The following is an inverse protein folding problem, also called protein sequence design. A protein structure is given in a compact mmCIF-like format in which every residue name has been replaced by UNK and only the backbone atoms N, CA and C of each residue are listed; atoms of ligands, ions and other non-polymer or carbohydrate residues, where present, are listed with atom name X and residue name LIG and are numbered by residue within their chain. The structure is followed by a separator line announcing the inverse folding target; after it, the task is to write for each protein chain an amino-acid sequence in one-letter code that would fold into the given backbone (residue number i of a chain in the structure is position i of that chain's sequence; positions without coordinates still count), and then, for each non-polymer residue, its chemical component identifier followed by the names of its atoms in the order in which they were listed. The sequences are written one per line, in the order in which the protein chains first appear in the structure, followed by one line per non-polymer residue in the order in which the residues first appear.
data_IF_280477537727
#
_entry.id   IF_280477537727
#
_cell.length_a   1.000
_cell.length_b   1.000
_cell.length_c   1.000
_cell.angle_alpha   90.00
_cell.angle_beta   90.00
_cell.angle_gamma   90.00
#
_symmetry.space_group_name_H-M   'P 1'
#
loop_
_entity.id
_entity.type
_entity.pdbx_description
1 polymer ?
#
# COMPACT_ATOMS: atom_id res chain seq x y z
N UNK A 1 -3.91 44.16 -23.76
CA UNK A 1 -3.09 43.46 -23.83
C UNK A 1 -1.63 43.46 -23.32
N UNK A 2 -1.18 43.07 -22.41
CA UNK A 2 -1.41 41.73 -22.14
C UNK A 2 0.03 41.77 -20.81
N UNK A 3 0.18 41.04 -19.46
CA UNK A 3 0.02 39.99 -19.54
C UNK A 3 0.05 39.57 -17.61
N UNK A 4 -1.08 39.00 -17.05
CA UNK A 4 -0.94 38.72 -16.05
C UNK A 4 0.13 37.47 -15.60
N UNK A 5 1.27 37.70 -15.07
CA UNK A 5 1.83 36.55 -15.17
C UNK A 5 1.89 35.72 -13.58
N UNK A 6 0.92 34.45 -14.08
CA UNK A 6 0.14 33.59 -13.17
C UNK A 6 1.84 32.77 -12.61
N UNK A 7 2.26 33.06 -11.63
CA UNK A 7 3.65 32.56 -11.17
C UNK A 7 2.57 30.99 -10.56
N UNK A 8 2.91 29.67 -11.68
CA UNK A 8 2.53 28.01 -11.42
C UNK A 8 3.22 28.23 -10.36
N UNK A 9 3.20 27.93 -8.94
CA UNK A 9 4.01 27.25 -7.98
C UNK A 9 3.93 25.80 -7.76
N UNK A 10 4.90 25.58 -8.82
CA UNK A 10 4.71 23.62 -8.45
C UNK A 10 5.38 23.31 -7.09
N UNK A 11 4.17 22.33 -6.15
CA UNK A 11 4.22 22.27 -5.27
C UNK A 11 5.47 20.96 -4.86
N UNK A 12 6.58 21.24 -4.79
CA UNK A 12 7.86 20.36 -4.88
C UNK A 12 7.61 19.24 -3.56
N UNK A 13 6.87 18.26 -4.03
CA UNK A 13 6.47 16.76 -3.30
C UNK A 13 8.10 16.17 -2.63
N UNK A 14 8.17 16.78 -1.18
CA UNK A 14 9.12 16.27 -0.19
C UNK A 14 9.10 14.75 -0.21
N UNK A 15 10.06 14.01 -1.13
CA UNK A 15 10.58 12.81 -1.26
C UNK A 15 10.52 11.42 -0.09
N UNK A 16 9.62 11.78 0.32
CA UNK A 16 9.28 10.77 1.16
C UNK A 16 9.25 9.32 0.35
N UNK A 17 10.24 8.21 0.93
CA UNK A 17 10.31 7.03 0.66
C UNK A 17 8.84 6.51 0.93
N UNK A 18 8.35 5.89 -0.42
CA UNK A 18 7.46 4.80 0.05
C UNK A 18 7.16 3.61 1.05
N UNK A 19 8.59 2.99 0.90
CA UNK A 19 8.47 1.81 1.63
C UNK A 19 9.74 2.18 2.20
N UNK A 20 10.13 1.50 3.47
CA UNK A 20 10.92 1.18 4.48
C UNK A 20 11.92 -0.21 4.52
N UNK A 21 13.24 0.09 4.33
CA UNK A 21 13.83 -2.03 4.67
C UNK A 21 13.22 -2.29 6.08
N UNK A 22 12.74 -4.10 5.68
CA UNK A 22 12.75 -4.58 6.99
C UNK A 22 13.50 -6.04 6.66
N UNK A 23 13.86 -6.65 7.76
CA UNK A 23 14.53 -7.98 7.54
C UNK A 23 13.02 -9.16 7.06
N UNK A 24 13.91 -9.91 6.15
CA UNK A 24 12.28 -11.16 5.88
C UNK A 24 11.99 -11.78 6.94
N UNK A 25 13.02 -12.09 7.77
CA UNK A 25 13.17 -13.35 8.95
C UNK A 25 12.05 -12.16 9.96
N UNK A 26 11.63 -11.29 10.19
CA UNK A 26 11.25 -10.73 11.08
C UNK A 26 9.40 -9.75 10.71
N UNK A 27 8.98 -10.65 9.51
CA UNK A 27 7.80 -10.58 9.51
C UNK A 27 7.36 -11.68 9.56
N UNK A 28 5.71 -11.01 9.63
CA UNK A 28 4.60 -11.85 10.05
C UNK A 28 3.54 -11.68 9.61
N UNK A 29 2.49 -12.96 9.83
CA UNK A 29 1.17 -12.76 9.43
C UNK A 29 0.32 -11.46 9.92
N UNK A 30 -0.41 -10.86 8.47
CA UNK A 30 -1.51 -10.01 8.68
C UNK A 30 0.12 -8.00 8.37
N UNK A 31 1.49 -8.74 8.27
CA UNK A 31 2.43 -7.69 8.05
C UNK A 31 1.92 -7.06 6.50
N UNK A 32 3.04 -6.11 6.11
CA UNK A 32 2.80 -5.52 4.52
C UNK A 32 4.14 -6.12 4.00
N UNK A 33 4.36 -6.46 2.92
CA UNK A 33 5.43 -6.43 2.00
C UNK A 33 5.32 -6.09 0.94
N UNK A 34 6.15 -5.86 -0.09
CA UNK A 34 6.12 -5.39 -1.58
C UNK A 34 6.85 -6.62 -2.16
N UNK A 35 5.75 -7.19 -3.01
CA UNK A 35 5.78 -8.41 -3.74
C UNK A 35 6.12 -7.71 -5.16
N UNK A 36 6.95 -7.71 -6.71
CA UNK A 36 7.06 -7.43 -7.15
C UNK A 36 6.44 -5.47 -7.69
N UNK A 37 6.66 -5.36 -6.95
CA UNK A 37 6.38 -3.39 -6.54
C UNK A 37 4.84 -3.47 -6.14
N UNK A 38 4.33 -4.06 -5.96
CA UNK A 38 2.65 -4.47 -5.45
C UNK A 38 2.62 -4.11 -3.86
N UNK A 39 1.84 -3.61 -3.00
CA UNK A 39 2.04 -4.03 -1.62
C UNK A 39 0.73 -4.84 -1.86
N UNK A 40 0.90 -6.09 -0.68
CA UNK A 40 0.64 -6.89 -0.19
C UNK A 40 0.53 -7.21 1.22
N UNK A 41 -0.76 -7.54 1.69
CA UNK A 41 -0.71 -7.99 2.98
C UNK A 41 -0.75 -9.75 3.86
N UNK A 42 0.21 -9.76 4.45
CA UNK A 42 0.64 -11.21 4.47
C UNK A 42 -0.34 -12.31 5.38
N UNK A 43 -0.22 -13.21 4.24
CA UNK A 43 -1.94 -13.97 5.09
C UNK A 43 -1.20 -15.42 5.60
N UNK A 44 -0.03 -15.55 5.00
CA UNK A 44 0.68 -16.56 5.90
C UNK A 44 2.32 -16.66 5.13
N UNK A 45 3.24 -17.18 6.32
CA UNK A 45 4.34 -17.37 6.20
C UNK A 45 4.85 -18.61 6.64
N UNK A 46 5.82 -19.12 6.11
CA UNK A 46 6.33 -20.08 6.43
C UNK A 46 7.91 -20.19 6.51
N UNK A 47 8.91 -20.35 7.25
CA UNK A 47 10.34 -20.52 7.55
C UNK A 47 10.72 -22.37 7.11
N UNK A 48 11.66 -22.45 6.12
CA UNK A 48 12.58 -23.40 6.18
C UNK A 48 14.17 -23.73 6.33
N UNK A 49 14.21 -24.56 6.92
CA UNK A 49 15.83 -24.41 6.85
C UNK A 49 16.35 -25.22 5.53
N UNK A 50 17.42 -25.19 4.89
CA UNK A 50 17.68 -26.13 3.41
C UNK A 50 18.90 -26.70 3.56
N UNK A 51 18.90 -27.71 4.92
CA UNK A 51 19.60 -28.43 5.53
C UNK A 51 20.45 -28.32 6.60
N UNK A 52 21.50 -28.65 6.92
CA UNK A 52 22.09 -28.96 8.45
C UNK A 52 22.82 -27.43 8.42
N UNK A 53 23.30 -26.72 7.80
CA UNK A 53 23.87 -25.60 7.78
C UNK A 53 22.97 -24.76 7.08
N UNK A 54 22.06 -24.69 6.76
CA UNK A 54 21.55 -23.69 5.20
C UNK A 54 20.92 -22.75 6.48
N UNK A 55 21.02 -21.66 5.54
CA UNK A 55 20.36 -20.53 5.71
C UNK A 55 18.90 -20.72 5.71
N UNK A 56 17.92 -20.22 6.96
CA UNK A 56 16.54 -20.16 6.63
C UNK A 56 15.94 -19.56 5.43
N UNK A 57 15.18 -20.05 4.53
CA UNK A 57 13.96 -19.16 3.47
C UNK A 57 12.78 -18.98 4.15
N UNK A 58 12.09 -17.67 4.03
CA UNK A 58 10.88 -17.49 4.16
C UNK A 58 10.13 -17.58 2.90
N UNK A 59 9.02 -18.10 3.16
CA UNK A 59 8.25 -18.33 1.99
C UNK A 59 7.09 -17.84 1.87
N UNK A 60 6.82 -17.00 1.87
CA UNK A 60 5.64 -15.29 2.12
C UNK A 60 4.51 -15.89 1.03
N UNK A 61 3.20 -16.19 1.69
CA UNK A 61 1.96 -16.25 1.11
C UNK A 61 1.30 -15.00 1.54
N UNK A 62 0.66 -13.84 0.20
CA UNK A 62 0.68 -12.51 0.48
C UNK A 62 -0.85 -12.03 -0.36
N UNK A 63 -1.92 -11.27 -0.15
CA UNK A 63 -2.82 -10.72 -0.87
C UNK A 63 -2.33 -9.16 -1.26
N UNK A 64 -2.65 -9.02 -2.50
CA UNK A 64 -2.63 -7.32 -2.95
C UNK A 64 -4.06 -6.53 -2.29
N UNK A 65 -3.67 -5.30 -1.57
CA UNK A 65 -4.46 -4.83 -0.84
C UNK A 65 -5.20 -4.15 -1.65
N UNK A 66 -5.09 -4.29 -3.01
CA UNK A 66 -6.05 -2.81 -4.24
C UNK A 66 -6.70 -4.32 -5.02
N UNK A 67 -5.67 -4.77 -5.43
CA UNK A 67 -6.59 -5.71 -6.52
C UNK A 67 -6.78 -7.39 -5.68
N UNK A 68 -6.65 -7.58 -4.45
CA UNK A 68 -7.22 -8.41 -3.66
C UNK A 68 -6.37 -9.92 -4.54
N UNK A 69 -5.78 -9.81 -5.53
CA UNK A 69 -4.97 -11.00 -6.25
C UNK A 69 -4.15 -11.65 -5.34
N UNK A 70 -4.09 -12.67 -5.00
CA UNK A 70 -3.00 -13.52 -3.95
C UNK A 70 -1.60 -13.76 -4.99
N UNK A 71 -0.43 -13.33 -3.87
CA UNK A 71 0.83 -13.36 -4.79
C UNK A 71 2.04 -14.30 -3.62
N UNK A 72 2.81 -14.67 -4.11
CA UNK A 72 4.05 -15.69 -3.02
C UNK A 72 5.18 -15.37 -3.94
N UNK A 73 6.26 -14.92 -2.92
CA UNK A 73 7.54 -14.40 -2.60
C UNK A 73 8.31 -15.32 -1.46
N UNK A 74 9.46 -16.06 -2.22
CA UNK A 74 10.36 -16.50 -1.34
C UNK A 74 11.84 -16.14 -1.36
N UNK A 75 11.77 -15.15 -0.06
CA UNK A 75 13.63 -14.81 0.20
C UNK A 75 14.26 -15.61 0.83
N UNK A 76 15.66 -15.19 1.45
CA UNK A 76 16.20 -15.64 2.07
C UNK A 76 16.03 -14.99 3.65
N UNK A 77 15.97 -15.75 5.18
CA UNK A 77 15.56 -14.95 6.05
C UNK A 77 16.45 -13.95 6.27
N UNK A 78 17.37 -13.78 5.44
CA UNK A 78 18.56 -12.38 6.35
C UNK A 78 18.35 -10.98 5.45
N UNK A 79 17.80 -11.40 4.12
CA UNK A 79 17.81 -10.59 3.23
C UNK A 79 16.37 -9.84 3.35
N UNK A 80 16.43 -8.41 3.20
CA UNK A 80 15.59 -6.92 3.18
C UNK A 80 14.65 -7.01 2.15
N UNK A 81 13.88 -6.63 3.03
CA UNK A 81 12.21 -6.77 1.79
C UNK A 81 11.65 -5.09 2.58
N UNK A 82 11.26 -4.87 1.13
CA UNK A 82 10.82 -3.13 1.19
C UNK A 82 8.81 -3.37 1.67
N UNK A 83 8.89 -2.96 2.76
CA UNK A 83 7.24 -2.98 3.39
C UNK A 83 7.08 -1.02 3.23
N UNK A 84 5.77 -1.65 2.61
CA UNK A 84 5.01 -0.24 2.25
C UNK A 84 4.65 0.80 3.45
N UNK A 85 4.89 1.90 3.72
CA UNK A 85 3.77 2.68 4.49
C UNK A 85 2.42 2.62 3.97
N UNK A 86 1.63 2.07 5.12
CA UNK A 86 0.44 1.82 4.60
C UNK A 86 -0.41 1.91 6.01
N UNK A 87 -1.53 3.88 5.49
CA UNK A 87 -2.11 4.33 6.28
C UNK A 87 -3.66 4.28 6.27
N UNK A 88 -4.60 4.13 7.21
CA UNK A 88 -6.33 3.99 6.90
C UNK A 88 -6.36 5.45 7.51
N UNK A 89 -7.27 6.47 6.77
CA UNK A 89 -8.25 7.30 7.42
C UNK A 89 -9.39 7.44 7.06
N UNK A 90 -10.14 7.31 8.38
CA UNK A 90 -11.63 7.21 8.14
C UNK A 90 -12.33 8.54 7.40
N UNK A 91 -12.90 8.95 6.65
CA UNK A 91 -13.82 10.36 6.27
C UNK A 91 -15.21 9.78 6.25
N UNK A 92 -15.75 11.31 6.46
CA UNK A 92 -17.40 11.22 6.50
C UNK A 92 -17.63 11.35 5.15
N UNK A 93 -18.72 10.93 5.02
CA UNK A 93 -18.85 10.94 3.11
C UNK A 93 -20.14 11.66 3.05
N UNK A 94 -19.88 12.93 2.46
CA UNK A 94 -20.93 14.12 2.29
C UNK A 94 -21.96 13.70 0.73
N UNK A 95 -21.14 13.63 0.04
CA UNK A 95 -22.06 13.43 -1.22
C UNK A 95 -21.68 12.49 -2.24
N UNK A 96 -22.42 12.01 -3.04
CA UNK A 96 -21.60 10.94 -4.47
C UNK A 96 -22.60 11.98 -5.54
N UNK A 97 -21.48 11.63 -6.74
CA UNK A 97 -21.65 12.87 -7.76
C UNK A 97 -22.50 11.63 -8.30
N UNK A 98 -23.23 12.18 -9.93
CA UNK A 98 -23.66 11.33 -10.63
C UNK A 98 -22.60 10.52 -11.46
N UNK A 99 -21.45 11.13 -11.54
CA UNK A 99 -20.27 10.26 -12.54
C UNK A 99 -19.29 9.36 -11.33
N UNK A 100 -19.98 9.10 -10.36
CA UNK A 100 -19.64 8.12 -8.97
C UNK A 100 -18.31 8.78 -8.48
N UNK A 101 -17.56 9.97 -8.32
CA UNK A 101 -17.10 9.85 -7.45
C UNK A 101 -17.47 10.55 -6.08
N UNK A 102 -16.78 10.48 -5.38
CA UNK A 102 -17.59 10.88 -3.80
C UNK A 102 -16.66 12.02 -3.11
N UNK A 103 -17.63 13.20 -2.41
CA UNK A 103 -17.29 13.94 -1.98
C UNK A 103 -17.01 13.50 -0.55
N UNK A 104 -15.74 13.57 0.30
CA UNK A 104 -15.51 12.60 1.49
C UNK A 104 -14.59 14.16 2.37
N UNK A 105 -14.92 14.07 3.75
CA UNK A 105 -14.67 15.22 4.64
C UNK A 105 -13.71 14.65 5.71
N UNK A 106 -12.37 14.96 5.68
CA UNK A 106 -11.47 14.41 7.34
C UNK A 106 -12.08 15.43 8.47
N UNK A 107 -11.47 14.70 9.68
CA UNK A 107 -11.88 15.48 11.41
C UNK A 107 -11.28 16.58 11.24
N UNK A 108 -10.42 17.13 10.39
CA UNK A 108 -9.96 18.36 10.49
C UNK A 108 -10.76 19.61 9.81
N UNK A 109 -11.77 19.17 8.76
CA UNK A 109 -12.95 19.57 7.49
C UNK A 109 -12.79 19.79 6.56
N UNK A 110 -11.15 19.34 6.16
CA UNK A 110 -10.62 19.17 4.67
C UNK A 110 -11.59 18.16 3.98
N UNK A 111 -12.17 19.04 2.85
CA UNK A 111 -13.18 17.91 2.05
C UNK A 111 -11.91 17.45 1.17
N UNK A 112 -12.25 16.51 0.09
CA UNK A 112 -11.68 15.84 -0.74
C UNK A 112 -12.83 14.99 -1.44
N UNK A 113 -12.56 15.09 -3.58
CA UNK A 113 -13.08 14.95 -3.96
C UNK A 113 -12.63 14.10 -5.26
N UNK A 114 -11.21 13.75 -5.11
CA UNK A 114 -10.77 13.00 -6.25
C UNK A 114 -10.89 11.25 -5.93
N UNK A 115 -11.46 10.73 -5.17
CA UNK A 115 -12.17 9.76 -5.36
C UNK A 115 -13.28 8.83 -5.65
N UNK A 116 -13.24 7.51 -6.46
CA UNK A 116 -14.46 6.82 -6.95
C UNK A 116 -15.12 5.84 -6.03
N UNK A 117 -16.29 5.36 -5.96
CA UNK A 117 -16.42 4.41 -5.39
C UNK A 117 -16.26 3.18 -5.79
N UNK A 118 -15.94 2.12 -5.18
CA UNK A 118 -14.70 1.16 -5.27
C UNK A 118 -15.83 -0.01 -5.89
N UNK A 119 -15.45 -0.24 -7.31
CA UNK A 119 -16.61 -1.33 -7.76
C UNK A 119 -16.70 -2.72 -6.95
N UNK A 120 -17.88 -3.58 -7.46
CA UNK A 120 -18.27 -4.38 -6.43
C UNK A 120 -17.37 -5.49 -5.73
N UNK A 121 -16.67 -5.90 -6.93
CA UNK A 121 -15.43 -6.75 -6.69
C UNK A 121 -14.28 -6.81 -5.70
N UNK A 122 -14.29 -5.04 -5.47
CA UNK A 122 -13.10 -3.99 -4.51
C UNK A 122 -13.65 -4.46 -3.22
N UNK A 123 -15.55 -4.63 -2.90
CA UNK A 123 -16.08 -4.40 -1.77
C UNK A 123 -15.77 -5.38 -0.57
N UNK A 124 -15.00 -6.72 -0.97
CA UNK A 124 -15.16 -7.87 -0.48
C UNK A 124 -13.85 -8.10 0.33
N UNK A 125 -13.76 -6.90 1.55
CA UNK A 125 -12.78 -7.37 2.44
C UNK A 125 -13.26 -7.82 3.59
#
# INVERSE_FOLDING_TARGET
MADDDVEQFDSADAGASKTYPSQAGSVRKDGHIVIKGRACKVIDVSTSKTGKHGHAKCHFIATDIFTGKKMEDLTPSSHNLSVPHVTRTDYTLLDISDDGFVSLMDDAGTEKSDLQLPKDDDLRR
#
